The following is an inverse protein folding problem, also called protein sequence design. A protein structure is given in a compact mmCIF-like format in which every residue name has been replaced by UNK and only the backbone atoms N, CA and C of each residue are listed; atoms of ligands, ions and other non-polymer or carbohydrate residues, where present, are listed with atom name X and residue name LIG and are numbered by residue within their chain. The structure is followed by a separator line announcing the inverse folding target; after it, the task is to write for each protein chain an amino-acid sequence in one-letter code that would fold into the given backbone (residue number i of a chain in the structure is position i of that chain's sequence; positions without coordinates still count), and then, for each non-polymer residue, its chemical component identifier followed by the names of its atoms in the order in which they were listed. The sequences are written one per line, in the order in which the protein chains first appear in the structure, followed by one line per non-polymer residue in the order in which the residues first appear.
data_IF_825161737216
#
_entry.id   IF_825161737216
#
_cell.length_a   1.000
_cell.length_b   1.000
_cell.length_c   1.000
_cell.angle_alpha   90.00
_cell.angle_beta   90.00
_cell.angle_gamma   90.00
#
_symmetry.space_group_name_H-M   'P 1'
#
loop_
_entity.id
_entity.type
_entity.pdbx_description
1 polymer ?
#
# COMPACT_ATOMS: atom_id res chain seq x y z
N UNK A 1 -5.31 -8.34 52.05
CA UNK A 1 -4.64 -6.98 51.39
C UNK A 1 -3.45 -7.72 50.47
N UNK A 2 -3.76 -7.07 49.56
CA UNK A 2 -2.61 -7.01 48.56
C UNK A 2 -1.83 -6.41 48.62
N UNK A 3 -0.68 -7.16 48.09
CA UNK A 3 0.73 -6.46 48.45
C UNK A 3 1.24 -5.51 48.08
N UNK A 4 1.99 -4.52 47.89
CA UNK A 4 2.22 -2.94 47.34
C UNK A 4 2.81 -3.70 45.77
N UNK A 5 3.91 -4.76 46.15
CA UNK A 5 4.60 -5.51 45.34
C UNK A 5 4.04 -6.33 44.00
N UNK A 6 2.96 -6.65 44.25
CA UNK A 6 2.00 -7.48 43.36
C UNK A 6 1.44 -6.61 42.71
N UNK A 7 0.75 -5.39 42.98
CA UNK A 7 0.12 -4.24 42.43
C UNK A 7 0.74 -3.53 41.50
N UNK A 8 2.54 -3.55 41.60
CA UNK A 8 3.30 -2.96 40.71
C UNK A 8 3.32 -3.86 39.41
N UNK A 9 3.79 -5.17 39.57
CA UNK A 9 3.79 -5.92 38.49
C UNK A 9 3.05 -6.78 38.09
N UNK A 10 1.57 -6.12 38.60
CA UNK A 10 0.37 -6.13 38.07
C UNK A 10 -0.05 -4.93 36.77
N UNK A 11 0.42 -3.84 37.38
CA UNK A 11 0.49 -2.15 36.29
C UNK A 11 1.39 -2.64 34.96
N UNK A 12 2.64 -3.52 36.03
CA UNK A 12 3.61 -3.40 35.18
C UNK A 12 2.94 -4.43 33.58
N UNK A 13 2.79 -5.73 33.54
CA UNK A 13 2.02 -6.50 33.20
C UNK A 13 1.65 -5.94 31.83
N UNK A 14 0.39 -5.50 32.80
CA UNK A 14 -1.27 -4.63 32.22
C UNK A 14 -0.55 -3.72 30.68
N UNK A 15 0.66 -2.84 31.20
CA UNK A 15 1.36 -1.96 30.30
C UNK A 15 1.83 -2.78 29.18
N UNK A 16 2.22 -3.57 29.78
CA UNK A 16 3.39 -3.98 28.48
C UNK A 16 2.41 -5.34 27.32
N UNK A 17 1.24 -5.80 28.11
CA UNK A 17 0.28 -6.45 27.24
C UNK A 17 -0.66 -5.15 26.49
N UNK A 18 -0.81 -4.14 26.82
CA UNK A 18 -1.87 -3.29 26.14
C UNK A 18 -1.05 -2.43 24.86
N UNK A 19 0.46 -2.42 25.41
CA UNK A 19 1.20 -1.87 24.11
C UNK A 19 1.49 -2.71 22.85
N UNK A 20 2.02 -4.01 23.71
CA UNK A 20 1.88 -4.78 23.01
C UNK A 20 0.62 -5.20 21.81
N UNK A 21 -0.30 -5.39 22.40
CA UNK A 21 -1.42 -5.75 21.65
C UNK A 21 -2.03 -4.62 20.62
N UNK A 22 -1.79 -3.05 21.04
CA UNK A 22 -2.20 -2.02 20.40
C UNK A 22 -0.83 -2.09 19.10
N UNK A 23 0.69 -2.16 19.65
CA UNK A 23 1.37 -2.31 18.40
C UNK A 23 0.94 -3.62 17.24
N UNK A 24 0.26 -4.62 17.54
CA UNK A 24 0.32 -5.55 16.93
C UNK A 24 -1.32 -5.38 15.76
N UNK A 25 -1.98 -4.55 16.63
CA UNK A 25 -2.93 -4.66 15.50
C UNK A 25 -3.17 -3.76 14.60
N UNK A 26 -2.16 -2.31 14.90
CA UNK A 26 -1.84 -1.38 13.87
C UNK A 26 -1.30 -2.21 12.83
N UNK A 27 -0.33 -2.81 12.91
CA UNK A 27 0.64 -3.60 11.96
C UNK A 27 -0.73 -4.96 11.34
N UNK A 28 -1.51 -5.37 12.16
CA UNK A 28 -2.21 -5.90 11.29
C UNK A 28 -3.32 -5.52 10.68
N UNK A 29 -3.63 -4.28 10.95
CA UNK A 29 -4.83 -3.40 10.11
C UNK A 29 -4.25 -2.90 8.93
N UNK A 30 -2.57 -2.74 9.21
CA UNK A 30 -1.64 -1.98 7.45
C UNK A 30 -1.99 -3.12 6.80
N UNK A 31 -1.40 -4.14 7.14
CA UNK A 31 -1.30 -5.41 6.38
C UNK A 31 -3.05 -5.72 5.57
N UNK A 32 -4.02 -5.38 6.05
CA UNK A 32 -5.54 -5.78 5.63
C UNK A 32 -5.03 -4.37 4.37
N UNK A 33 -4.92 -3.32 4.74
CA UNK A 33 -5.29 -2.33 3.75
C UNK A 33 -4.23 -2.17 2.52
N UNK A 34 -2.61 -3.03 2.67
CA UNK A 34 -2.13 -3.64 1.48
C UNK A 34 -2.72 -4.85 0.96
N UNK A 35 -3.60 -5.61 1.66
CA UNK A 35 -3.30 -7.21 1.06
C UNK A 35 -5.20 -6.82 0.30
N UNK A 36 -6.02 -6.11 0.97
CA UNK A 36 -7.36 -6.04 0.15
C UNK A 36 -7.34 -5.61 -1.17
N UNK A 37 -6.49 -4.25 -1.37
CA UNK A 37 -6.57 -3.38 -2.09
C UNK A 37 -5.96 -3.87 -3.47
N UNK A 38 -6.77 -3.99 -4.49
CA UNK A 38 -6.29 -4.90 -5.54
C UNK A 38 -5.59 -3.36 -6.21
N UNK A 39 -6.18 -2.44 -5.87
CA UNK A 39 -5.89 -0.89 -6.05
C UNK A 39 -4.37 -1.22 -5.88
N UNK A 40 -3.93 -1.14 -4.92
CA UNK A 40 -2.27 -1.21 -4.12
C UNK A 40 -1.00 -2.11 -5.29
N UNK A 41 -1.94 -3.62 -5.40
CA UNK A 41 -0.81 -4.45 -6.43
C UNK A 41 -1.30 -3.70 -7.85
N UNK A 42 -2.22 -3.46 -8.10
CA UNK A 42 -1.89 -2.53 -9.93
C UNK A 42 -1.29 -1.24 -9.91
N UNK A 43 -1.19 -0.34 -9.01
CA UNK A 43 -0.26 0.93 -8.80
C UNK A 43 0.40 0.49 -8.89
N UNK A 44 1.32 -0.38 -8.06
CA UNK A 44 2.74 -0.93 -8.29
C UNK A 44 2.94 -1.32 -9.76
N UNK A 45 2.46 -2.50 -10.07
CA UNK A 45 2.50 -3.05 -11.51
C UNK A 45 2.33 -2.11 -12.82
N UNK A 46 1.67 -0.78 -12.06
CA UNK A 46 1.44 -0.12 -13.03
C UNK A 46 2.79 1.22 -13.48
N UNK A 47 3.49 1.40 -12.26
CA UNK A 47 4.53 1.69 -11.84
C UNK A 47 5.80 0.81 -12.82
N UNK A 48 6.20 -0.29 -12.58
CA UNK A 48 6.97 -1.24 -13.00
C UNK A 48 6.65 -1.68 -14.21
N UNK A 49 5.69 -1.54 -15.37
CA UNK A 49 5.54 -1.61 -16.56
C UNK A 49 6.18 -0.03 -17.31
N UNK A 50 6.27 0.75 -16.60
CA UNK A 50 6.27 2.22 -16.97
C UNK A 50 8.21 2.31 -16.82
N UNK A 51 8.92 1.97 -17.78
CA UNK A 51 10.30 1.48 -17.99
C UNK A 51 10.96 3.01 -18.01
N UNK A 52 10.37 4.03 -18.25
CA UNK A 52 11.01 5.58 -18.22
C UNK A 52 11.21 5.55 -16.16
N UNK A 53 10.61 5.55 -15.85
CA UNK A 53 10.18 5.74 -14.64
C UNK A 53 10.73 4.85 -13.13
N UNK A 54 10.71 3.32 -14.04
CA UNK A 54 11.45 2.40 -13.17
C UNK A 54 12.77 2.44 -13.22
N UNK A 55 13.27 2.99 -14.35
CA UNK A 55 14.90 3.12 -14.82
C UNK A 55 15.04 4.45 -14.03
N UNK A 56 14.03 5.39 -14.08
CA UNK A 56 14.41 6.67 -12.80
C UNK A 56 14.46 6.55 -11.66
N UNK A 57 13.83 5.55 -10.79
CA UNK A 57 14.12 5.19 -9.40
C UNK A 57 14.93 4.43 -9.38
N UNK A 58 15.71 3.22 -10.49
CA UNK A 58 16.47 1.83 -10.77
C UNK A 58 15.85 1.03 -9.83
N UNK A 59 15.97 -0.32 -10.63
CA UNK A 59 15.35 -1.73 -10.65
C UNK A 59 16.61 -2.41 -9.74
N UNK A 60 15.81 -3.20 -8.65
CA UNK A 60 14.67 -3.90 -8.31
C UNK A 60 13.54 -2.53 -7.19
N UNK A 61 12.17 -2.73 -7.59
CA UNK A 61 11.83 -1.47 -6.73
C UNK A 61 10.86 -2.22 -5.40
N UNK A 62 10.83 -1.58 -4.50
CA UNK A 62 10.47 -1.99 -3.26
C UNK A 62 9.54 -1.11 -2.45
N UNK A 63 8.31 -1.37 -2.65
CA UNK A 63 7.64 -0.46 -1.92
C UNK A 63 7.61 -0.54 -0.04
N UNK A 64 7.73 0.51 0.46
CA UNK A 64 8.30 0.77 1.54
C UNK A 64 6.74 0.83 2.73
N UNK A 65 6.64 1.46 3.81
CA UNK A 65 5.78 0.93 4.38
C UNK A 65 4.85 2.19 4.10
N UNK A 66 3.51 2.27 4.66
CA UNK A 66 2.56 3.53 4.31
C UNK A 66 2.46 4.18 5.27
N UNK A 67 2.73 5.25 5.77
CA UNK A 67 2.15 6.08 7.34
C UNK A 67 1.03 6.22 6.55
N UNK A 68 -0.52 5.68 7.36
CA UNK A 68 -1.47 5.73 7.06
C UNK A 68 -2.11 7.21 7.51
N UNK A 69 -1.34 7.37 8.96
CA UNK A 69 -1.91 8.67 9.95
C UNK A 69 -1.56 10.28 9.02
N UNK A 70 -0.79 10.16 7.70
CA UNK A 70 -0.17 11.40 7.12
C UNK A 70 -1.66 12.00 6.36
N UNK A 71 -2.18 13.51 6.67
CA UNK A 71 -2.82 13.93 5.83
C UNK A 71 -3.03 13.76 4.12
N UNK A 72 -1.83 13.52 3.87
CA UNK A 72 -2.06 12.77 2.46
C UNK A 72 -3.20 11.33 2.06
N UNK A 73 -3.50 11.02 3.18
CA UNK A 73 -3.86 9.10 2.72
C UNK A 73 -5.33 9.60 3.12
N UNK A 74 -6.06 9.52 2.42
CA UNK A 74 -7.82 9.63 2.72
C UNK A 74 -7.85 8.38 2.15
N UNK A 75 -8.84 7.47 2.62
CA UNK A 75 -9.61 6.27 2.80
C UNK A 75 -11.19 6.58 3.41
N UNK A 76 -11.98 6.48 2.23
CA UNK A 76 -13.23 6.35 2.27
C UNK A 76 -13.88 5.71 1.86
N UNK A 77 -15.28 5.30 1.78
CA UNK A 77 -16.18 4.07 1.33
C UNK A 77 -16.12 4.08 -0.80
N UNK A 78 -16.02 4.71 -1.08
CA UNK A 78 -16.07 5.48 -2.41
C UNK A 78 -14.52 5.57 -3.14
N UNK A 79 -14.04 6.58 -2.20
CA UNK A 79 -12.39 7.44 -2.70
C UNK A 79 -11.28 7.16 -1.95
N UNK A 80 -10.11 6.79 -2.17
CA UNK A 80 -9.00 6.18 -1.86
C UNK A 80 -8.19 7.11 -2.06
N UNK A 81 -7.40 7.76 -1.89
CA UNK A 81 -6.15 8.91 -1.83
C UNK A 81 -4.90 7.98 -0.59
N UNK A 82 -3.77 7.63 -1.36
CA UNK A 82 -2.64 6.92 -0.86
C UNK A 82 -1.38 7.84 -1.27
N UNK A 83 -0.35 8.11 -0.65
CA UNK A 83 0.73 8.23 -0.94
C UNK A 83 2.09 7.03 -0.64
N UNK A 84 2.36 6.09 -1.42
CA UNK A 84 3.16 5.16 -1.55
C UNK A 84 4.23 5.29 -1.38
N UNK A 85 5.33 4.80 -0.34
CA UNK A 85 6.60 5.19 -0.53
C UNK A 85 7.33 4.17 -1.47
N UNK A 86 7.68 4.25 -2.26
CA UNK A 86 9.19 2.93 -3.42
C UNK A 86 10.43 3.84 -3.15
N UNK A 87 10.94 3.02 -2.84
CA UNK A 87 12.80 2.40 -3.11
C UNK A 87 12.80 2.04 -3.79
N UNK A 88 14.00 2.96 -5.06
CA UNK A 88 14.24 1.82 -5.64
C UNK A 88 16.09 1.56 -5.79
N UNK A 89 16.88 1.08 -6.66
CA UNK A 89 18.50 0.71 -6.71
C UNK A 89 18.81 2.57 -5.98
N UNK A 90 18.39 3.36 -7.11
CA UNK A 90 18.82 4.90 -7.28
C UNK A 90 18.71 5.94 -6.57
N UNK A 91 17.13 5.88 -6.30
CA UNK A 91 16.38 6.95 -6.25
C UNK A 91 14.88 6.57 -5.30
N UNK A 92 14.70 7.18 -4.10
CA UNK A 92 12.95 7.08 -3.36
C UNK A 92 12.35 8.18 -4.19
N UNK A 93 10.84 7.10 -4.41
CA UNK A 93 9.99 8.11 -4.38
C UNK A 93 8.58 8.00 -3.95
N UNK A 94 7.59 9.11 -4.40
CA UNK A 94 6.48 8.74 -3.55
C UNK A 94 5.22 8.77 -4.83
N UNK A 95 4.27 7.33 -4.89
CA UNK A 95 3.99 7.55 -5.58
C UNK A 95 2.41 7.84 -5.20
N UNK A 96 1.73 8.71 -5.58
CA UNK A 96 0.46 8.75 -5.18
C UNK A 96 -0.46 8.23 -5.75
N UNK A 97 -1.87 7.82 -5.29
CA UNK A 97 -2.65 7.11 -5.92
C UNK A 97 -4.04 7.66 -5.78
N UNK A 98 -4.26 7.57 -6.64
CA UNK A 98 -5.78 8.42 -5.97
C UNK A 98 -7.11 7.07 -6.94
N UNK A 99 -7.89 6.19 -6.26
CA UNK A 99 -8.71 5.26 -6.98
C UNK A 99 -10.17 5.82 -6.27
N UNK A 100 -11.03 5.46 -7.17
CA UNK A 100 -12.86 5.87 -7.00
C UNK A 100 -13.54 4.11 -7.21
N UNK A 101 -14.55 4.16 -6.57
CA UNK A 101 -15.15 2.96 -6.35
C UNK A 101 -16.92 3.32 -6.24
N UNK A 102 -17.29 2.95 -7.55
CA UNK A 102 -18.98 2.89 -7.68
C UNK A 102 -19.65 2.53 -6.11
N UNK A 103 -20.62 2.81 -5.95
CA UNK A 103 -21.24 2.17 -4.40
C UNK A 103 -21.72 0.69 -4.70
N UNK A 104 -22.28 0.52 -6.41
CA UNK A 104 -22.60 -1.14 -6.26
C UNK A 104 -21.50 -1.84 -6.86
N UNK A 105 -20.17 -1.04 -6.79
CA UNK A 105 -19.48 -2.19 -7.56
C UNK A 105 -18.36 -2.66 -6.64
N UNK A 106 -17.77 -4.15 -6.80
CA UNK A 106 -16.60 -4.67 -5.52
C UNK A 106 -15.48 -3.97 -5.92
N UNK A 107 -14.79 -3.69 -7.30
CA UNK A 107 -13.96 -2.81 -8.28
C UNK A 107 -13.85 -2.20 -7.78
N UNK A 108 -11.90 -1.87 -7.52
CA UNK A 108 -11.42 0.06 -7.18
C UNK A 108 -10.85 0.49 -8.89
N UNK A 109 -11.58 1.33 -9.19
CA UNK A 109 -10.69 2.12 -10.51
C UNK A 109 -9.56 2.96 -10.04
N UNK A 110 -8.54 3.10 -10.75
CA UNK A 110 -7.54 3.21 -10.68
C UNK A 110 -7.81 5.15 -11.28
N UNK A 111 -7.69 6.28 -11.09
CA UNK A 111 -8.41 7.52 -11.34
C UNK A 111 -7.13 8.36 -11.76
N UNK A 112 -6.04 8.57 -11.05
CA UNK A 112 -5.04 8.67 -11.45
C UNK A 112 -3.78 8.47 -9.97
N UNK A 113 -2.73 8.23 -11.20
CA UNK A 113 -1.34 7.65 -11.07
C UNK A 113 -0.73 8.98 -11.26
N UNK A 114 0.56 9.32 -9.78
CA UNK A 114 1.34 10.22 -9.93
C UNK A 114 2.54 10.03 -9.06
N UNK A 115 4.03 9.70 -9.55
CA UNK A 115 4.57 9.47 -8.57
C UNK A 115 5.81 10.83 -8.62
N UNK A 116 6.31 10.87 -7.84
CA UNK A 116 7.25 12.19 -6.60
C UNK A 116 8.88 11.42 -7.00
N UNK A 117 9.60 12.13 -7.84
CA UNK A 117 10.81 11.74 -7.44
C UNK A 117 11.23 13.73 -7.33
N UNK A 118 12.52 13.21 -6.55
CA UNK A 118 13.40 14.73 -6.05
C UNK A 118 12.46 15.85 -6.48
N UNK A 119 11.12 16.23 -6.08
CA UNK A 119 10.14 17.19 -6.16
C UNK A 119 9.78 17.43 -7.53
N UNK A 120 9.63 16.48 -8.30
CA UNK A 120 9.52 16.34 -9.84
C UNK A 120 8.64 15.30 -9.49
N UNK A 121 6.91 15.94 -10.45
CA UNK A 121 6.24 14.73 -10.27
C UNK A 121 5.96 14.00 -11.62
N UNK A 122 5.78 13.19 -11.94
CA UNK A 122 5.72 12.34 -13.21
C UNK A 122 4.09 11.41 -13.43
N UNK A 123 3.36 11.60 -14.79
CA UNK A 123 2.49 10.81 -14.18
C UNK A 123 2.60 9.80 -14.47
N UNK A 124 2.13 8.64 -14.40
CA UNK A 124 1.96 6.92 -14.48
C UNK A 124 1.28 6.68 -15.70
N UNK A 125 1.47 5.90 -16.67
CA UNK A 125 0.47 5.28 -17.42
C UNK A 125 -0.61 4.42 -16.82
N UNK A 126 -1.98 5.33 -16.29
CA UNK A 126 -2.81 3.54 -15.85
C UNK A 126 -2.82 2.73 -17.26
N UNK A 127 -2.50 1.38 -16.78
CA UNK A 127 -2.62 0.41 -17.68
C UNK A 127 -4.13 0.54 -17.90
N UNK A 128 -5.22 0.39 -19.57
CA UNK A 128 -6.34 -0.29 -19.58
C UNK A 128 -6.75 -1.21 -19.30
N UNK A 129 -7.74 -1.05 -18.70
CA UNK A 129 -8.22 -2.42 -18.20
C UNK A 129 -8.55 -3.89 -19.04
N UNK A 130 -8.64 -3.82 -20.42
CA UNK A 130 -8.54 -5.04 -21.18
C UNK A 130 -6.72 -4.98 -21.40
N UNK A 131 -5.51 -4.62 -20.94
CA UNK A 131 -4.33 -5.23 -20.94
C UNK A 131 -4.27 -6.16 -19.56
N UNK A 132 -4.64 -5.83 -18.15
CA UNK A 132 -4.87 -6.48 -17.30
C UNK A 132 -5.38 -8.00 -17.53
N UNK A 133 -6.61 -8.07 -18.18
CA UNK A 133 -7.42 -9.27 -18.64
C UNK A 133 -6.37 -10.51 -19.28
N UNK A 134 -5.58 -9.78 -20.11
CA UNK A 134 -4.85 -10.41 -20.79
C UNK A 134 -3.28 -11.10 -20.27
N UNK A 135 -3.09 -10.56 -19.50
CA UNK A 135 -1.86 -11.43 -18.30
C UNK A 135 -2.54 -12.43 -17.39
N UNK A 136 -3.53 -12.14 -16.71
CA UNK A 136 -4.16 -13.44 -16.15
C UNK A 136 -4.16 -14.54 -16.77
N UNK A 137 -5.18 -14.33 -18.05
CA UNK A 137 -5.24 -15.92 -18.87
C UNK A 137 -3.71 -16.43 -19.38
N UNK A 138 -2.56 -15.72 -19.83
CA UNK A 138 -1.27 -16.02 -20.06
C UNK A 138 -0.71 -16.80 -18.57
N UNK A 139 -0.95 -16.54 -17.26
CA UNK A 139 -0.38 -17.40 -16.19
C UNK A 139 -1.36 -18.53 -16.12
N UNK A 140 -2.59 -18.47 -16.11
CA UNK A 140 -3.56 -19.82 -16.30
C UNK A 140 -3.31 -21.15 -17.48
N UNK A 141 -2.61 -20.44 -18.60
CA UNK A 141 -1.69 -21.52 -19.44
C UNK A 141 -0.78 -22.12 -19.59
N UNK A 142 -0.20 -21.54 -18.09
CA UNK A 142 1.74 -21.82 -17.95
C UNK A 142 1.78 -23.13 -16.83
N UNK A 143 0.29 -22.96 -16.11
CA UNK A 143 0.32 -24.08 -15.10
C UNK A 143 -0.16 -25.67 -15.25
N UNK A 144 -1.04 -25.92 -16.04
CA UNK A 144 -1.17 -26.84 -16.72
C UNK A 144 -0.42 -27.86 -17.86
N UNK A 145 1.13 -27.92 -17.54
CA UNK A 145 1.93 -28.98 -17.93
C UNK A 145 3.14 -28.92 -16.87
#
# INVERSE_FOLDING_TARGET
MVKLSTLKYAALFTTVVTVGGCSYMYVKIQERVVLFGDFYNKSIEALKKDDKLSMALGVPLYPMFIDLSSKDNLMTNTKIKLAIPVRGSKNKGLLHTECSKEVMEKTWRIDSLVLEVNKKSFNVKIPSENEIAFDENFKNITNDN
#
